data_IF_021777911100
#
_entry.id   IF_021777911100
#
_cell.length_a   1.000
_cell.length_b   1.000
_cell.length_c   1.000
_cell.angle_alpha   90.00
_cell.angle_beta   90.00
_cell.angle_gamma   90.00
#
_symmetry.space_group_name_H-M   'P 1'
#
loop_
_entity.id
_entity.type
_entity.pdbx_description
1 polymer ?
#
# COMPACT_ATOMS: atom_id res chain seq x y z
N UNK A 1 -49.44 46.61 -26.90
CA UNK A 1 -50.09 45.07 -26.13
C UNK A 1 -48.58 44.40 -26.17
N UNK A 2 -48.79 43.94 -24.84
CA UNK A 2 -48.05 43.03 -24.26
C UNK A 2 -47.42 41.53 -25.33
N UNK A 3 -46.13 41.11 -25.17
CA UNK A 3 -45.43 40.13 -25.19
C UNK A 3 -43.81 39.99 -26.11
N UNK A 4 -42.96 39.59 -25.79
CA UNK A 4 -42.34 38.88 -24.91
C UNK A 4 -40.89 39.04 -24.33
N UNK A 5 -40.53 38.80 -23.24
CA UNK A 5 -38.99 38.17 -23.19
C UNK A 5 -38.71 37.50 -23.48
N UNK A 6 -37.38 37.33 -23.52
CA UNK A 6 -36.52 35.88 -23.70
C UNK A 6 -35.00 36.44 -23.24
N UNK A 7 -34.42 36.63 -21.83
CA UNK A 7 -32.93 36.83 -21.48
C UNK A 7 -32.43 35.22 -21.30
N UNK A 8 -31.28 35.12 -22.18
CA UNK A 8 -30.84 33.64 -21.70
C UNK A 8 -29.56 33.96 -21.47
N UNK A 9 -28.81 33.48 -20.20
CA UNK A 9 -27.80 33.93 -19.10
C UNK A 9 -27.22 32.93 -20.03
N UNK A 10 -25.95 33.55 -19.96
CA UNK A 10 -24.92 32.45 -19.91
C UNK A 10 -24.12 31.98 -18.73
N UNK A 11 -24.70 30.84 -18.52
CA UNK A 11 -24.03 30.56 -17.04
C UNK A 11 -22.96 29.42 -17.36
N UNK A 12 -21.37 30.38 -17.77
CA UNK A 12 -20.23 29.25 -17.38
C UNK A 12 -20.74 28.72 -16.19
N UNK A 13 -20.80 27.23 -16.52
CA UNK A 13 -20.35 26.35 -15.42
C UNK A 13 -18.51 26.20 -15.18
N UNK A 14 -18.41 26.80 -14.41
CA UNK A 14 -16.56 26.34 -13.92
C UNK A 14 -16.34 25.18 -13.51
N UNK A 15 -16.29 23.89 -14.09
CA UNK A 15 -15.58 22.77 -13.67
C UNK A 15 -14.63 23.00 -12.38
N UNK A 16 -15.42 22.55 -11.31
CA UNK A 16 -14.43 22.79 -10.28
C UNK A 16 -13.18 21.20 -10.26
N UNK A 17 -12.04 22.23 -10.88
CA UNK A 17 -11.00 21.49 -11.17
C UNK A 17 -10.33 20.53 -9.26
N UNK A 18 -11.08 19.53 -9.21
CA UNK A 18 -10.92 18.54 -7.98
C UNK A 18 -9.26 18.90 -7.63
N UNK A 19 -8.58 19.91 -6.97
CA UNK A 19 -7.35 19.87 -6.13
C UNK A 19 -7.43 18.56 -5.42
N UNK A 20 -6.92 16.95 -6.10
CA UNK A 20 -6.93 15.90 -5.09
C UNK A 20 -5.37 16.79 -4.03
N UNK A 21 -5.77 16.51 -2.75
CA UNK A 21 -4.74 16.57 -2.03
C UNK A 21 -3.85 15.73 -2.65
N UNK A 22 -2.49 16.24 -2.82
CA UNK A 22 -1.40 15.06 -3.51
C UNK A 22 -0.82 15.44 -1.91
N UNK A 23 -1.03 14.24 -0.69
CA UNK A 23 0.04 13.65 -0.08
C UNK A 23 1.18 14.10 0.08
N UNK A 24 2.10 15.52 -0.66
CA UNK A 24 3.31 15.11 -0.46
C UNK A 24 3.27 15.90 1.03
N UNK A 25 3.42 14.82 2.16
CA UNK A 25 3.71 14.88 3.05
C UNK A 25 5.23 13.54 3.29
N UNK A 26 6.36 14.57 2.82
CA UNK A 26 7.62 13.78 2.80
C UNK A 26 8.02 12.85 4.28
N UNK A 27 8.75 12.09 3.97
CA UNK A 27 9.56 11.36 5.20
C UNK A 27 8.96 10.52 5.91
N UNK A 28 7.70 10.02 5.55
CA UNK A 28 7.34 8.55 6.23
C UNK A 28 6.56 7.97 4.80
N UNK A 29 7.14 6.88 5.24
CA UNK A 29 6.28 5.51 4.70
C UNK A 29 5.14 4.96 5.35
N UNK A 30 4.90 6.23 6.49
CA UNK A 30 4.02 5.50 7.35
C UNK A 30 2.02 5.31 6.95
N UNK A 31 1.57 4.75 7.45
CA UNK A 31 -0.30 3.93 7.59
C UNK A 31 0.07 3.12 6.29
N UNK A 32 -1.48 2.86 6.35
CA UNK A 32 -1.70 1.31 5.93
C UNK A 32 -1.10 0.80 4.63
N UNK A 33 -0.73 -0.34 4.14
CA UNK A 33 -0.01 -1.04 3.01
C UNK A 33 -0.92 -1.41 2.36
N UNK A 34 -1.52 -2.26 1.27
CA UNK A 34 -1.86 -3.71 0.97
C UNK A 34 -0.30 -3.62 0.33
N UNK A 35 -0.07 -5.59 0.79
CA UNK A 35 1.15 -6.03 0.00
C UNK A 35 0.86 -7.34 -0.31
N UNK A 36 1.31 -7.74 -1.89
CA UNK A 36 0.67 -8.86 -2.28
C UNK A 36 2.24 -9.55 -2.71
N UNK A 37 2.43 -10.72 -2.46
CA UNK A 37 3.24 -11.39 -2.41
C UNK A 37 2.93 -12.39 -3.58
N UNK A 38 3.94 -12.68 -4.40
CA UNK A 38 3.65 -13.68 -5.43
C UNK A 38 4.82 -14.71 -5.37
N UNK A 39 4.29 -16.06 -5.10
CA UNK A 39 5.19 -17.65 -5.67
C UNK A 39 5.94 -17.57 -6.79
N UNK A 40 7.13 -17.55 -7.17
CA UNK A 40 7.78 -17.47 -8.71
C UNK A 40 8.42 -19.04 -8.73
N UNK A 41 8.98 -19.25 -7.57
CA UNK A 41 9.85 -20.92 -7.53
C UNK A 41 9.25 -21.35 -5.65
N UNK A 42 9.00 -22.77 -6.20
CA UNK A 42 9.05 -23.93 -4.91
C UNK A 42 7.44 -24.22 -4.82
N UNK A 43 7.19 -24.59 -3.64
CA UNK A 43 5.51 -25.33 -3.17
C UNK A 43 4.55 -24.27 -2.53
N UNK A 44 5.15 -23.62 -2.05
CA UNK A 44 4.16 -21.99 -1.27
C UNK A 44 2.60 -22.19 -2.51
N UNK A 45 2.07 -21.50 -1.66
CA UNK A 45 0.29 -20.82 -1.94
C UNK A 45 1.07 -19.63 -3.29
N UNK A 46 0.66 -19.64 -4.35
CA UNK A 46 1.15 -18.93 -5.78
C UNK A 46 1.02 -17.65 -5.55
N UNK A 47 -0.09 -16.82 -4.27
CA UNK A 47 -0.67 -15.12 -4.12
C UNK A 47 -0.80 -15.19 -2.74
N UNK A 48 -0.36 -14.07 -1.76
CA UNK A 48 -0.98 -13.73 -0.52
C UNK A 48 -0.75 -12.19 -0.43
N UNK A 49 -2.14 -11.75 0.11
CA UNK A 49 -1.84 -9.99 0.20
C UNK A 49 -2.77 -10.09 1.76
N UNK A 50 -1.25 -9.41 2.39
CA UNK A 50 -1.65 -8.83 3.57
C UNK A 50 -1.56 -7.26 3.88
N UNK A 51 -1.93 -7.12 4.75
CA UNK A 51 -1.81 -5.42 5.49
C UNK A 51 -0.99 -4.87 5.95
N UNK A 52 -0.30 -4.40 6.10
CA UNK A 52 0.96 -3.70 6.76
C UNK A 52 0.46 -2.26 7.50
N UNK A 53 1.01 -2.03 8.67
CA UNK A 53 1.03 -0.75 9.12
C UNK A 53 2.29 -0.50 9.44
N UNK A 54 2.67 0.77 8.40
CA UNK A 54 4.39 1.16 8.64
C UNK A 54 4.08 2.42 9.81
N UNK A 55 4.97 2.26 11.31
CA UNK A 55 4.93 3.32 11.63
C UNK A 55 6.74 3.88 12.11
N UNK A 56 6.83 5.15 11.94
CA UNK A 56 8.41 5.53 12.38
C UNK A 56 9.23 4.71 11.35
N UNK A 57 8.83 3.64 10.60
CA UNK A 57 10.19 2.76 9.79
C UNK A 57 9.82 1.35 10.26
N UNK A 58 9.43 1.14 11.62
CA UNK A 58 8.62 0.20 12.22
C UNK A 58 8.18 -0.42 11.42
N UNK A 59 7.69 -2.04 10.61
CA UNK A 59 5.82 -2.34 9.84
C UNK A 59 5.86 -3.48 11.08
N UNK A 60 4.24 -3.41 11.38
CA UNK A 60 3.69 -4.27 11.98
C UNK A 60 2.67 -4.90 11.50
N UNK A 61 2.55 -6.32 11.08
CA UNK A 61 1.82 -6.90 10.82
C UNK A 61 0.31 -7.13 10.99
N UNK A 62 -0.57 -6.21 10.09
CA UNK A 62 -1.63 -6.15 10.53
C UNK A 62 -2.69 -7.71 10.99
N UNK A 63 -2.53 -8.52 10.26
CA UNK A 63 -2.90 -9.88 10.65
C UNK A 63 -1.96 -10.98 10.09
N UNK A 64 -1.59 -12.01 10.85
CA UNK A 64 -0.70 -13.11 10.69
C UNK A 64 -2.33 -14.07 11.16
N UNK A 65 -2.21 -14.86 10.40
CA UNK A 65 -3.47 -16.17 10.87
C UNK A 65 -2.77 -16.76 12.05
N UNK A 66 -3.93 -17.64 12.71
CA UNK A 66 -3.59 -18.22 13.94
C UNK A 66 -2.46 -19.01 13.96
N UNK A 67 -1.38 -18.29 15.39
CA UNK A 67 0.03 -18.82 15.33
C UNK A 67 1.11 -17.77 15.26
N UNK A 68 0.40 -16.44 14.87
CA UNK A 68 1.31 -15.41 14.89
C UNK A 68 2.93 -15.25 14.03
N UNK A 69 3.01 -14.33 13.14
CA UNK A 69 4.11 -14.57 12.67
C UNK A 69 5.00 -13.03 13.28
N UNK A 70 6.58 -13.41 13.33
CA UNK A 70 6.98 -12.29 14.50
C UNK A 70 7.83 -11.37 12.91
N UNK A 71 7.63 -10.27 13.01
CA UNK A 71 8.44 -9.45 11.71
C UNK A 71 9.35 -8.64 12.23
N UNK A 72 11.24 -8.79 11.94
CA UNK A 72 12.09 -7.81 12.17
C UNK A 72 12.77 -7.39 10.96
N UNK A 73 13.32 -6.13 11.44
CA UNK A 73 13.77 -5.50 10.21
C UNK A 73 12.87 -4.39 10.19
N UNK A 74 13.28 -3.30 9.81
CA UNK A 74 13.03 -1.58 9.66
C UNK A 74 13.12 -1.36 7.99
N UNK A 75 12.16 -0.82 7.76
CA UNK A 75 12.47 0.63 6.41
C UNK A 75 13.33 1.56 6.72
N UNK A 76 14.34 1.46 5.49
CA UNK A 76 15.29 3.32 6.00
C UNK A 76 14.42 4.11 5.43
N UNK A 77 14.81 5.48 5.94
CA UNK A 77 14.83 6.57 5.52
C UNK A 77 14.88 7.22 3.97
N UNK A 78 15.77 6.05 3.26
CA UNK A 78 15.11 5.84 1.99
C UNK A 78 14.76 5.06 1.16
N UNK A 79 14.04 4.68 2.15
CA UNK A 79 12.88 3.71 1.37
C UNK A 79 13.18 2.23 1.07
N UNK A 80 14.98 1.85 1.76
CA UNK A 80 15.01 0.57 1.51
C UNK A 80 14.20 0.00 2.38
N UNK A 81 13.56 -1.75 1.72
CA UNK A 81 13.07 -2.37 2.82
C UNK A 81 14.19 -3.80 2.86
N UNK A 82 14.55 -4.35 4.45
CA UNK A 82 15.26 -5.03 4.73
C UNK A 82 14.30 -5.76 5.93
N UNK A 83 13.29 -6.99 5.68
CA UNK A 83 12.83 -7.17 6.72
C UNK A 83 13.03 -8.88 6.89
N UNK A 84 12.69 -9.77 8.26
CA UNK A 84 12.76 -10.90 8.46
C UNK A 84 11.60 -11.48 8.75
N UNK A 85 10.81 -12.62 8.55
CA UNK A 85 9.59 -12.98 9.52
C UNK A 85 9.74 -14.38 9.59
N UNK A 86 9.45 -14.49 10.94
CA UNK A 86 9.53 -15.75 11.70
C UNK A 86 8.34 -16.54 11.88
N UNK A 87 7.75 -17.76 11.49
CA UNK A 87 6.68 -18.13 11.51
C UNK A 87 6.90 -19.84 12.30
N UNK A 88 6.32 -20.27 13.35
CA UNK A 88 6.78 -21.28 14.45
C UNK A 88 8.69 -21.68 13.97
N UNK A 89 8.62 -22.64 13.17
CA UNK A 89 10.10 -22.82 13.05
C UNK A 89 10.40 -22.55 10.83
N UNK A 90 9.52 -22.02 10.80
CA UNK A 90 10.23 -21.28 9.29
C UNK A 90 10.16 -19.45 9.55
N UNK A 91 11.51 -20.05 8.88
CA UNK A 91 11.71 -18.05 8.83
C UNK A 91 11.99 -17.72 7.17
N UNK A 92 11.20 -16.48 6.67
CA UNK A 92 11.86 -15.51 5.45
C UNK A 92 12.21 -14.39 5.29
N UNK A 93 12.43 -14.00 4.26
CA UNK A 93 13.27 -12.77 4.36
C UNK A 93 12.79 -11.88 3.37
N UNK A 94 12.36 -10.91 3.56
CA UNK A 94 12.09 -10.13 2.42
C UNK A 94 13.23 -8.77 2.29
N UNK A 95 12.81 -8.32 0.75
CA UNK A 95 14.14 -7.09 0.72
C UNK A 95 13.26 -6.19 -0.51
N UNK A 96 13.48 -4.86 -0.90
CA UNK A 96 12.81 -4.65 -2.20
C UNK A 96 13.10 -2.78 -1.89
N UNK A 97 12.24 -2.39 -2.19
CA UNK A 97 12.08 -0.34 -2.33
C UNK A 97 10.78 -0.07 -1.89
N UNK A 98 10.60 0.92 -1.22
CA UNK A 98 9.45 1.67 -1.25
C UNK A 98 9.67 3.14 -1.64
N UNK A 99 8.83 3.60 -2.17
CA UNK A 99 7.94 4.57 -2.80
C UNK A 99 7.36 5.54 -2.11
N UNK A 100 6.89 6.45 -2.53
CA UNK A 100 5.60 7.49 -1.86
C UNK A 100 4.15 6.62 -1.65
N UNK A 101 3.93 5.47 -2.55
CA UNK A 101 2.74 5.39 -2.68
C UNK A 101 3.04 3.88 -3.08
N UNK A 102 3.94 3.30 -3.48
CA UNK A 102 4.03 2.09 -4.30
C UNK A 102 5.58 1.54 -3.63
N UNK A 103 5.62 0.14 -3.91
CA UNK A 103 6.77 -0.59 -3.50
C UNK A 103 7.23 -2.16 -4.37
N UNK A 104 8.01 -2.55 -4.03
CA UNK A 104 8.32 -3.81 -4.67
C UNK A 104 10.15 -4.27 -4.46
N UNK A 105 9.56 -5.99 -4.16
CA UNK A 105 10.95 -6.52 -4.23
C UNK A 105 11.09 -7.81 -4.12
N UNK A 106 11.60 -8.52 -3.72
CA UNK A 106 11.76 -10.40 -3.32
C UNK A 106 11.14 -10.43 -1.76
N UNK A 107 11.32 -12.18 -1.72
CA UNK A 107 10.90 -12.25 -0.52
C UNK A 107 11.38 -13.83 -0.67
N UNK A 108 11.99 -14.71 -0.23
CA UNK A 108 12.00 -15.97 0.32
C UNK A 108 11.71 -16.13 1.75
N UNK A 109 11.30 -17.46 1.71
CA UNK A 109 10.80 -18.56 2.89
C UNK A 109 11.79 -20.16 2.84
N UNK A 110 12.83 -19.48 3.31
CA UNK A 110 14.19 -20.65 3.95
C UNK A 110 14.38 -21.07 2.19
N UNK A 111 14.74 -22.27 2.36
CA UNK A 111 15.22 -22.60 1.21
C UNK A 111 13.95 -23.07 0.41
N UNK A 112 12.68 -23.22 0.72
CA UNK A 112 12.33 -23.81 0.21
C UNK A 112 11.02 -23.13 -0.91
N UNK A 113 10.58 -21.58 -0.84
CA UNK A 113 9.73 -20.95 -1.95
C UNK A 113 10.22 -19.64 -1.77
N UNK A 114 10.41 -18.85 -3.09
CA UNK A 114 10.82 -17.62 -3.01
C UNK A 114 9.72 -16.75 -4.45
N UNK A 115 9.82 -15.72 -3.83
CA UNK A 115 9.19 -14.67 -5.21
C UNK A 115 9.61 -13.28 -5.28
N UNK A 116 8.06 -12.46 -5.58
CA UNK A 116 8.07 -11.30 -5.60
C UNK A 116 7.15 -11.09 -4.65
N UNK A 117 7.45 -9.75 -4.14
CA UNK A 117 6.27 -8.88 -3.43
C UNK A 117 5.62 -7.14 -4.07
N UNK A 118 4.81 -6.59 -4.53
CA UNK A 118 4.24 -5.50 -4.74
C UNK A 118 3.46 -5.05 -3.52
N UNK A 119 3.50 -4.20 -2.83
CA UNK A 119 2.84 -2.96 -2.30
C UNK A 119 2.34 -1.88 -2.62
N UNK A 120 1.18 -1.22 -2.73
CA UNK A 120 0.38 -0.39 -2.88
C UNK A 120 0.01 0.61 -1.68
N UNK A 121 0.15 2.20 -1.08
CA UNK A 121 -0.15 2.44 0.38
C UNK A 121 -1.82 2.76 -0.13
N UNK A 122 -2.63 2.11 0.77
CA UNK A 122 -3.48 2.62 0.97
C UNK A 122 -4.12 3.56 1.12
N UNK A 123 -4.66 4.47 0.28
CA UNK A 123 -5.35 5.87 0.74
C UNK A 123 -6.50 5.71 1.40
N UNK A 124 -7.05 6.29 2.44
CA UNK A 124 -8.14 5.75 3.24
C UNK A 124 -9.20 6.98 2.26
N UNK A 125 -9.49 5.97 1.08
CA UNK A 125 -11.16 6.48 0.58
C UNK A 125 -12.17 6.24 1.22
N UNK A 126 -12.47 7.83 2.05
CA UNK A 126 -13.41 8.34 2.85
C UNK A 126 -14.52 7.64 1.89
N UNK A 127 -15.56 6.56 2.02
CA UNK A 127 -16.32 6.31 1.07
C UNK A 127 -17.48 7.53 1.21
N UNK A 128 -17.70 8.13 -0.13
CA UNK A 128 -18.77 8.94 0.08
C UNK A 128 -19.79 8.33 -0.18
N UNK A 129 -20.47 8.70 0.83
CA UNK A 129 -22.12 8.13 0.87
C UNK A 129 -22.68 9.18 -0.61
N UNK A 130 -23.36 8.52 -0.96
CA UNK A 130 -24.45 8.61 -2.23
C UNK A 130 -25.92 8.42 -0.97
#
# INVERSE_FOLDING_TARGET
MLKSSVAALVLCAALPASLQPAAAEGRSFNGTWSVQLVTESGMCDSRYTVSLAIADGDVRVASTGEGGATVSGRIGSDGNVGLTVRHGSASGAASGRLQANSGSGTWTVSALCSGRWTAQRRTARVAQAD
#
